data_IF_865631516046
#
_entry.id   IF_865631516046
#
_cell.length_a   1.000
_cell.length_b   1.000
_cell.length_c   1.000
_cell.angle_alpha   90.00
_cell.angle_beta   90.00
_cell.angle_gamma   90.00
#
_symmetry.space_group_name_H-M   'P 1'
#
loop_
_entity.id
_entity.type
_entity.pdbx_description
1 polymer ?
#
# COMPACT_ATOMS: atom_id res chain seq x y z
N UNK A 1 19.19 0.53 41.04
CA UNK A 1 17.16 0.72 40.74
C UNK A 1 16.80 1.21 40.31
N UNK A 2 15.87 1.40 39.31
CA UNK A 2 15.46 -0.04 38.64
C UNK A 2 16.28 -0.19 37.10
N UNK A 3 16.31 -1.63 37.18
CA UNK A 3 16.64 -2.24 35.85
C UNK A 3 15.80 -2.05 34.34
N UNK A 4 16.74 -1.93 33.33
CA UNK A 4 16.01 -2.18 32.10
C UNK A 4 16.07 -3.72 32.12
N UNK A 5 15.40 -3.91 32.14
CA UNK A 5 14.82 -5.99 31.36
C UNK A 5 14.53 -5.17 30.13
N UNK A 6 15.65 -5.67 29.64
CA UNK A 6 15.87 -5.31 28.15
C UNK A 6 15.88 -7.29 27.87
N UNK A 7 13.80 -7.44 27.68
CA UNK A 7 13.22 -8.67 27.13
C UNK A 7 13.78 -8.79 25.85
N UNK A 8 15.00 -9.67 25.89
CA UNK A 8 15.52 -10.46 24.42
C UNK A 8 14.29 -10.89 23.82
N UNK A 9 13.10 -10.54 23.41
CA UNK A 9 12.58 -11.39 22.41
C UNK A 9 13.03 -13.05 21.90
N UNK A 10 13.27 -13.90 22.65
CA UNK A 10 13.29 -14.49 21.42
C UNK A 10 12.89 -15.38 20.64
N UNK A 11 13.03 -14.70 19.05
CA UNK A 11 12.49 -15.28 17.93
C UNK A 11 12.32 -16.81 17.93
N UNK A 12 11.59 -17.35 18.05
CA UNK A 12 11.51 -18.92 17.95
C UNK A 12 11.26 -18.87 16.33
N UNK A 13 12.57 -18.94 15.43
CA UNK A 13 12.21 -19.52 13.38
C UNK A 13 12.22 -20.63 13.91
N UNK A 14 11.15 -21.21 13.81
CA UNK A 14 10.87 -22.55 13.06
C UNK A 14 10.24 -22.32 11.57
N UNK A 15 11.83 -23.12 10.76
CA UNK A 15 11.52 -23.36 9.26
C UNK A 15 11.21 -24.82 8.95
N UNK A 16 10.12 -24.88 7.77
CA UNK A 16 9.49 -26.04 7.32
C UNK A 16 10.13 -26.27 5.79
N UNK A 17 10.42 -26.81 5.35
CA UNK A 17 10.56 -26.86 3.92
C UNK A 17 10.13 -28.03 3.34
N UNK A 18 9.26 -27.69 2.42
CA UNK A 18 8.02 -28.54 1.74
C UNK A 18 8.34 -29.00 0.64
N UNK A 19 8.59 -30.44 -0.17
CA UNK A 19 8.85 -30.27 -1.55
C UNK A 19 7.05 -30.21 -2.15
N UNK A 20 7.19 -30.14 -3.47
CA UNK A 20 6.31 -30.16 -4.47
C UNK A 20 4.81 -30.75 -4.05
N UNK A 21 5.49 -32.00 -4.02
CA UNK A 21 5.03 -33.60 -3.81
C UNK A 21 4.20 -33.57 -2.33
N UNK A 22 4.06 -32.32 -1.43
CA UNK A 22 4.03 -32.55 0.02
C UNK A 22 3.10 -31.10 -0.09
N UNK A 23 2.38 -30.74 -0.62
CA UNK A 23 1.30 -29.85 -0.40
C UNK A 23 0.74 -29.88 0.52
N UNK A 24 0.38 -31.36 0.72
CA UNK A 24 -1.00 -31.76 1.68
C UNK A 24 -0.74 -31.78 3.15
N UNK A 25 0.47 -32.04 3.11
CA UNK A 25 1.60 -31.42 4.45
C UNK A 25 1.42 -29.99 4.46
N UNK A 26 1.20 -29.23 3.99
CA UNK A 26 1.24 -27.57 4.16
C UNK A 26 -0.50 -27.93 4.72
N UNK A 27 -1.02 -27.77 4.03
CA UNK A 27 -2.39 -27.90 4.17
C UNK A 27 -2.76 -28.17 5.11
N UNK A 28 -3.00 -29.69 5.62
CA UNK A 28 -2.94 -30.15 7.16
C UNK A 28 -1.96 -29.64 8.25
N UNK A 29 -0.95 -28.86 8.20
CA UNK A 29 -0.49 -28.04 8.85
C UNK A 29 -0.94 -26.83 9.44
N UNK A 30 -1.32 -26.04 7.97
CA UNK A 30 -2.46 -24.40 8.52
C UNK A 30 -4.08 -25.14 9.28
N UNK A 31 -4.50 -26.15 9.06
CA UNK A 31 -5.51 -27.03 9.72
C UNK A 31 -5.63 -26.49 11.28
N UNK A 32 -3.74 -26.88 11.82
CA UNK A 32 -3.76 -27.20 13.31
C UNK A 32 -3.53 -25.82 13.52
N UNK A 33 -2.94 -24.73 13.12
CA UNK A 33 -2.88 -23.63 13.76
C UNK A 33 -3.60 -22.35 13.55
N UNK A 34 -3.45 -21.88 14.56
CA UNK A 34 -4.39 -20.89 14.62
C UNK A 34 -4.02 -19.52 14.33
N UNK A 35 -4.70 -19.27 13.34
CA UNK A 35 -4.27 -17.96 12.46
C UNK A 35 -5.29 -16.92 12.69
N UNK A 36 -6.04 -16.37 13.41
CA UNK A 36 -7.06 -16.14 13.90
C UNK A 36 -6.48 -14.27 13.72
N UNK A 37 -5.38 -14.24 14.45
CA UNK A 37 -4.04 -13.15 14.35
C UNK A 37 -2.84 -13.40 14.23
N UNK A 38 -2.03 -12.65 12.98
CA UNK A 38 -0.83 -12.72 12.65
C UNK A 38 -0.35 -11.04 13.03
N UNK A 39 1.24 -11.00 13.35
CA UNK A 39 1.50 -10.10 13.72
C UNK A 39 2.08 -9.17 12.39
N UNK A 40 2.54 -10.56 11.60
CA UNK A 40 3.85 -10.53 10.32
C UNK A 40 3.08 -11.74 9.62
N UNK A 41 2.88 -11.32 8.06
CA UNK A 41 3.21 -12.22 6.91
C UNK A 41 3.45 -11.93 5.70
N UNK A 42 4.54 -12.46 5.76
CA UNK A 42 5.26 -12.53 4.39
C UNK A 42 5.18 -13.55 3.59
N UNK A 43 4.67 -12.88 2.21
CA UNK A 43 4.62 -14.22 0.71
C UNK A 43 5.56 -13.61 -0.36
N UNK A 44 6.85 -14.79 -0.49
CA UNK A 44 6.99 -14.24 -1.68
C UNK A 44 6.86 -15.72 -2.91
N UNK A 45 6.60 -14.96 -4.00
CA UNK A 45 6.11 -15.82 -4.99
C UNK A 45 7.55 -15.56 -6.03
N UNK A 46 7.68 -16.83 -6.47
CA UNK A 46 8.76 -17.04 -7.92
C UNK A 46 8.12 -18.39 -8.84
N UNK A 47 7.18 -18.67 -9.51
CA UNK A 47 6.84 -19.50 -10.41
C UNK A 47 5.96 -20.10 -9.79
N UNK A 48 5.70 -20.22 -8.56
CA UNK A 48 4.88 -21.86 -7.70
C UNK A 48 3.54 -21.22 -6.90
N UNK A 49 2.70 -20.82 -7.62
CA UNK A 49 1.29 -20.32 -7.62
C UNK A 49 0.34 -21.28 -6.66
N UNK A 50 0.36 -22.56 -7.20
CA UNK A 50 -0.58 -23.67 -6.11
C UNK A 50 -0.47 -23.40 -4.53
N UNK A 51 0.87 -22.86 -4.29
CA UNK A 51 0.92 -22.46 -2.23
C UNK A 51 0.01 -21.54 -2.54
N UNK A 52 -0.36 -21.03 -3.44
CA UNK A 52 -0.85 -19.54 -3.19
C UNK A 52 -2.57 -19.69 -2.80
N UNK A 53 -2.84 -20.98 -3.65
CA UNK A 53 -3.90 -21.37 -3.95
C UNK A 53 -4.44 -22.12 -2.10
N UNK A 54 -3.70 -22.28 -1.81
CA UNK A 54 -4.19 -23.17 -0.45
C UNK A 54 -3.95 -22.04 0.70
N UNK A 55 -2.95 -21.18 0.64
CA UNK A 55 -3.33 -20.20 1.77
C UNK A 55 -4.55 -19.05 1.57
N UNK A 56 -5.09 -19.17 0.52
CA UNK A 56 -6.46 -18.56 -0.47
C UNK A 56 -6.89 -19.44 0.45
N UNK A 57 -7.23 -20.46 0.47
CA UNK A 57 -8.43 -21.33 0.91
C UNK A 57 -8.65 -21.38 2.51
N UNK A 58 -7.53 -20.55 3.38
CA UNK A 58 -7.31 -20.49 4.80
C UNK A 58 -7.62 -18.77 5.05
N UNK A 59 -7.25 -18.03 4.36
CA UNK A 59 -7.55 -16.77 3.97
C UNK A 59 -8.93 -16.44 4.23
N UNK A 60 -9.56 -16.33 5.43
CA UNK A 60 -10.65 -16.03 6.08
C UNK A 60 -11.00 -14.54 6.29
N UNK A 61 -12.29 -13.81 6.35
CA UNK A 61 -12.48 -12.45 6.61
C UNK A 61 -12.53 -11.98 7.71
N UNK A 62 -12.51 -13.28 8.91
CA UNK A 62 -12.10 -12.91 10.71
C UNK A 62 -10.47 -12.96 10.75
N UNK A 63 -9.86 -13.16 10.05
CA UNK A 63 -7.86 -13.22 10.41
C UNK A 63 -8.05 -11.95 10.29
N UNK A 64 -6.86 -11.56 11.29
CA UNK A 64 -6.48 -9.91 11.87
C UNK A 64 -4.73 -10.14 11.35
N UNK A 65 -4.81 -9.68 10.25
CA UNK A 65 -3.06 -9.45 10.32
C UNK A 65 -2.60 -7.76 10.61
N UNK A 66 -1.70 -7.65 11.99
CA UNK A 66 -0.89 -6.62 11.27
C UNK A 66 -0.15 -5.68 9.83
N UNK A 67 0.74 -6.52 9.78
CA UNK A 67 1.28 -6.10 8.45
C UNK A 67 1.47 -7.65 7.27
N UNK A 68 1.38 -7.58 6.25
CA UNK A 68 1.75 -8.06 4.76
C UNK A 68 2.11 -7.75 4.27
N UNK A 69 3.00 -8.29 3.75
CA UNK A 69 4.10 -8.09 2.48
C UNK A 69 4.06 -9.40 1.43
N UNK A 70 3.85 -9.06 0.35
CA UNK A 70 3.36 -10.01 -0.88
C UNK A 70 4.35 -9.43 -1.82
N UNK A 71 5.45 -10.32 -2.27
CA UNK A 71 5.76 -10.13 -3.39
C UNK A 71 5.90 -11.70 -4.27
N UNK A 72 5.65 -10.66 -5.77
CA UNK A 72 5.10 -11.86 -6.71
C UNK A 72 5.81 -11.34 -7.97
N UNK A 73 6.67 -12.55 -8.50
CA UNK A 73 7.13 -12.41 -9.56
C UNK A 73 7.34 -13.87 -10.32
N UNK A 74 7.19 -13.76 -11.32
CA UNK A 74 7.02 -14.65 -12.79
C UNK A 74 5.97 -15.86 -12.32
N UNK A 75 4.91 -15.05 -12.24
CA UNK A 75 3.48 -15.30 -11.63
C UNK A 75 2.45 -15.34 -12.88
N UNK A 76 3.05 -15.33 -14.29
CA UNK A 76 2.31 -14.94 -15.38
C UNK A 76 0.99 -16.67 -15.38
N UNK A 77 1.85 -17.40 -15.27
CA UNK A 77 0.90 -18.96 -15.91
C UNK A 77 -0.14 -19.10 -14.79
N UNK A 78 -0.02 -18.25 -13.76
CA UNK A 78 -1.01 -18.35 -12.34
C UNK A 78 -1.58 -16.87 -11.70
N UNK A 79 -1.85 -15.95 -12.53
CA UNK A 79 -1.92 -14.72 -12.14
C UNK A 79 -3.49 -14.93 -11.48
N UNK A 80 -4.69 -15.54 -12.07
CA UNK A 80 -5.63 -15.74 -10.93
C UNK A 80 -5.45 -16.26 -9.60
N UNK A 81 -5.17 -16.96 -9.22
CA UNK A 81 -4.74 -17.46 -8.06
C UNK A 81 -3.71 -16.44 -7.11
N UNK A 82 -3.34 -15.77 -7.64
CA UNK A 82 -2.75 -14.28 -6.82
C UNK A 82 -3.46 -12.98 -6.49
N UNK A 83 -4.51 -12.98 -7.40
CA UNK A 83 -5.63 -11.83 -7.56
C UNK A 83 -6.69 -12.75 -6.50
N UNK A 84 -6.77 -13.56 -6.84
CA UNK A 84 -7.77 -14.87 -5.78
C UNK A 84 -7.46 -14.19 -4.47
N UNK A 85 -6.21 -14.80 -4.01
CA UNK A 85 -5.64 -14.21 -2.64
C UNK A 85 -5.68 -12.93 -2.06
N UNK A 86 -4.99 -11.80 -3.09
CA UNK A 86 -5.29 -10.33 -3.03
C UNK A 86 -6.73 -10.30 -2.14
N UNK A 87 -8.36 -10.92 -3.30
CA UNK A 87 -9.26 -10.57 -2.61
C UNK A 87 -9.70 -11.02 -1.42
N UNK A 88 -8.84 -11.56 -0.53
CA UNK A 88 -9.34 -12.31 0.37
C UNK A 88 -8.42 -11.31 1.46
N UNK A 89 -7.86 -10.58 1.35
CA UNK A 89 -6.91 -9.71 2.41
C UNK A 89 -7.85 -8.80 3.03
N UNK A 90 -8.46 -8.58 4.27
CA UNK A 90 -9.50 -7.39 4.56
C UNK A 90 -9.04 -6.84 5.61
N UNK A 91 -8.95 -7.67 6.81
CA UNK A 91 -8.29 -6.84 7.82
C UNK A 91 -7.16 -6.65 8.23
N UNK A 92 -6.45 -5.60 7.63
CA UNK A 92 -4.40 -5.43 7.61
C UNK A 92 -4.61 -4.11 7.89
N UNK A 93 -3.99 -3.93 9.07
CA UNK A 93 -2.81 -2.72 9.38
C UNK A 93 -1.96 -1.89 8.36
N UNK A 94 -1.36 -2.67 7.99
CA UNK A 94 0.07 -2.56 6.72
C UNK A 94 -0.04 -3.21 5.82
N UNK A 95 -0.30 -2.91 4.63
CA UNK A 95 -0.46 -3.42 3.27
C UNK A 95 0.64 -3.40 2.59
N UNK A 96 1.28 -3.87 1.79
CA UNK A 96 2.99 -4.11 0.93
C UNK A 96 2.99 -5.11 0.16
N UNK A 97 2.66 -4.57 -1.32
CA UNK A 97 2.86 -5.03 -3.00
C UNK A 97 3.99 -4.86 -3.14
N UNK A 98 4.24 -5.77 -3.58
CA UNK A 98 5.70 -5.74 -4.93
C UNK A 98 5.58 -6.82 -6.33
N UNK A 99 4.83 -6.44 -6.48
CA UNK A 99 4.33 -6.74 -7.94
C UNK A 99 4.84 -6.63 -9.38
N UNK A 100 5.10 -7.81 -10.12
CA UNK A 100 5.46 -8.23 -11.67
C UNK A 100 5.10 -9.13 -12.23
N UNK A 101 4.30 -8.29 -13.02
CA UNK A 101 3.10 -8.77 -13.83
C UNK A 101 3.34 -8.20 -15.39
N UNK A 102 3.91 -8.51 -15.79
CA UNK A 102 4.37 -7.90 -17.31
C UNK A 102 3.40 -8.46 -18.29
N UNK A 103 3.06 -7.86 -19.16
CA UNK A 103 1.57 -8.04 -19.99
C UNK A 103 0.40 -8.47 -19.57
N UNK A 104 0.50 -8.52 -18.37
CA UNK A 104 -0.82 -9.27 -18.09
C UNK A 104 -2.16 -7.93 -17.57
N UNK A 105 -3.27 -8.45 -18.34
CA UNK A 105 -4.56 -7.51 -17.77
C UNK A 105 -5.16 -7.57 -16.27
N UNK A 106 -5.38 -6.55 -15.82
CA UNK A 106 -5.85 -7.03 -14.35
C UNK A 106 -7.41 -5.94 -14.50
N UNK A 107 -8.11 -6.55 -14.35
CA UNK A 107 -9.96 -6.27 -14.70
C UNK A 107 -9.64 -5.09 -14.19
N UNK A 108 -10.37 -3.95 -15.04
CA UNK A 108 -10.25 -2.55 -14.28
C UNK A 108 -11.70 -2.28 -12.92
N UNK A 109 -12.19 -3.46 -12.74
CA UNK A 109 -13.17 -3.58 -11.76
C UNK A 109 -12.64 -3.84 -10.44
N UNK A 110 -10.92 -4.61 -10.75
CA UNK A 110 -10.74 -5.37 -9.41
C UNK A 110 -10.48 -4.58 -8.60
N UNK A 111 -10.59 -4.97 -7.47
CA UNK A 111 -10.27 -4.29 -6.02
C UNK A 111 -9.59 -5.27 -5.15
N UNK A 112 -8.74 -4.64 -3.91
CA UNK A 112 -8.48 -5.23 -2.87
C UNK A 112 -9.26 -4.92 -1.62
N UNK A 113 -10.39 -6.07 -1.18
CA UNK A 113 -11.04 -5.55 -0.01
C UNK A 113 -11.00 -5.31 1.58
N UNK A 114 -9.53 -4.35 1.29
CA UNK A 114 -9.03 -4.04 2.81
C UNK A 114 -9.91 -3.25 2.92
N UNK A 115 -10.51 -3.18 4.44
CA UNK A 115 -11.71 -2.09 4.77
C UNK A 115 -10.88 -1.91 6.76
N UNK A 116 -11.44 -0.85 7.07
CA UNK A 116 -11.30 -0.28 8.16
C UNK A 116 -10.24 -0.54 9.36
N UNK A 117 -9.19 -1.17 8.93
CA UNK A 117 -8.11 -1.32 9.47
C UNK A 117 -6.42 -0.75 8.76
N UNK A 118 -6.50 -0.45 7.47
CA UNK A 118 -5.32 0.01 6.82
C UNK A 118 -4.81 1.33 7.49
N UNK A 119 -3.51 1.45 7.97
CA UNK A 119 -2.81 2.97 8.23
C UNK A 119 -1.86 3.01 7.15
N UNK A 120 -1.53 2.43 6.39
CA UNK A 120 -0.43 2.83 5.67
C UNK A 120 -0.45 1.10 4.45
N UNK A 121 -0.41 2.34 3.03
CA UNK A 121 -0.04 1.11 1.91
C UNK A 121 1.06 1.21 1.32
N UNK A 122 1.67 0.39 0.51
CA UNK A 122 2.73 0.05 -0.32
C UNK A 122 2.32 -0.66 -1.37
N UNK A 123 2.68 0.46 -2.69
CA UNK A 123 2.69 -0.68 -3.43
C UNK A 123 3.52 -0.28 -4.71
N UNK A 124 4.12 -1.28 -5.82
CA UNK A 124 5.41 -1.21 -6.27
C UNK A 124 5.02 -2.11 -7.37
N UNK A 125 4.99 -1.26 -8.29
CA UNK A 125 4.71 -1.98 -9.76
C UNK A 125 5.98 -2.04 -10.84
N UNK A 126 6.65 -3.38 -11.15
CA UNK A 126 7.94 -3.63 -12.05
C UNK A 126 7.44 -4.01 -13.13
N UNK A 127 8.38 -3.78 -13.84
CA UNK A 127 8.44 -4.09 -15.24
C UNK A 127 6.96 -4.10 -16.46
N UNK A 128 6.59 -2.75 -16.38
CA UNK A 128 5.38 -2.04 -17.27
C UNK A 128 4.25 -3.42 -16.45
N UNK A 129 3.75 -3.41 -15.14
CA UNK A 129 2.74 -3.60 -14.45
C UNK A 129 1.54 -2.89 -14.43
N UNK A 130 0.41 -2.66 -14.98
CA UNK A 130 -0.74 -2.00 -14.74
C UNK A 130 -1.75 -2.45 -13.88
N UNK A 131 -1.43 -2.53 -11.98
CA UNK A 131 -2.23 -3.31 -11.47
C UNK A 131 -3.00 -2.33 -10.82
N UNK A 132 -3.13 -0.81 -10.30
CA UNK A 132 -3.51 -0.25 -9.82
C UNK A 132 -4.16 0.48 -10.41
N UNK A 133 -5.79 0.53 -10.43
CA UNK A 133 -6.74 1.64 -10.89
C UNK A 133 -7.40 2.35 -9.87
N UNK A 134 -8.64 3.16 -10.84
CA UNK A 134 -9.42 4.55 -9.93
C UNK A 134 -10.14 3.60 -9.20
N UNK A 135 -10.74 2.58 -9.35
CA UNK A 135 -11.98 2.06 -8.30
C UNK A 135 -11.20 1.48 -7.21
N UNK A 136 -10.06 0.69 -6.99
CA UNK A 136 -9.27 0.50 -6.49
C UNK A 136 -9.05 1.33 -5.49
N UNK A 137 -8.20 2.35 -5.62
CA UNK A 137 -7.88 3.99 -4.89
C UNK A 137 -9.12 4.31 -4.46
N UNK A 138 -10.26 4.66 -5.08
CA UNK A 138 -11.42 4.69 -4.17
C UNK A 138 -11.64 3.99 -3.07
N UNK A 139 -12.11 2.59 -3.25
CA UNK A 139 -12.62 1.48 -2.31
C UNK A 139 -11.48 1.68 -1.22
N UNK A 140 -10.17 1.41 -1.47
CA UNK A 140 -9.22 1.63 -0.20
C UNK A 140 -9.56 2.71 0.56
N UNK A 141 -9.42 4.25 -0.02
CA UNK A 141 -9.69 5.40 0.37
C UNK A 141 -11.06 5.53 1.07
N UNK A 142 -12.04 5.10 0.71
CA UNK A 142 -13.07 5.22 1.77
C UNK A 142 -13.52 4.00 2.65
N UNK A 143 -13.02 3.05 2.51
CA UNK A 143 -13.27 2.05 3.76
C UNK A 143 -12.27 1.73 4.44
N UNK A 144 -11.26 2.98 4.29
CA UNK A 144 -10.34 2.80 5.41
C UNK A 144 -9.84 4.48 5.90
N UNK A 145 -10.70 4.89 6.71
CA UNK A 145 -10.68 6.04 7.55
C UNK A 145 -9.50 6.36 8.04
N UNK A 146 -8.79 5.24 8.59
CA UNK A 146 -7.27 5.58 9.03
C UNK A 146 -6.31 5.38 8.38
N UNK A 147 -6.26 5.44 7.50
CA UNK A 147 -5.26 5.16 6.58
C UNK A 147 -4.53 6.67 5.74
N UNK A 148 -3.51 6.82 6.25
CA UNK A 148 -2.72 8.17 6.23
C UNK A 148 -1.25 8.06 5.16
N UNK A 149 -0.69 6.73 5.40
CA UNK A 149 0.17 6.88 4.56
C UNK A 149 0.40 5.65 3.34
N UNK A 150 0.72 6.42 2.24
CA UNK A 150 0.75 5.82 0.78
C UNK A 150 2.50 6.10 0.63
N UNK A 151 2.48 4.50 0.06
CA UNK A 151 4.05 4.46 -0.98
C UNK A 151 3.72 4.12 -1.83
N UNK A 152 3.69 4.77 -3.35
CA UNK A 152 3.78 3.98 -4.84
C UNK A 152 4.44 4.23 -5.91
N UNK A 153 5.21 3.65 -6.23
CA UNK A 153 5.78 3.19 -7.34
C UNK A 153 4.89 3.06 -8.39
N UNK A 154 5.03 3.94 -8.87
CA UNK A 154 3.71 3.40 -10.35
C UNK A 154 4.68 3.96 -11.62
N UNK A 155 4.26 3.52 -12.42
CA UNK A 155 4.80 4.15 -14.35
C UNK A 155 3.96 5.26 -14.90
N UNK A 156 3.03 6.04 -14.34
CA UNK A 156 2.91 6.96 -15.11
C UNK A 156 2.65 8.27 -13.87
N UNK A 157 2.21 9.07 -14.76
CA UNK A 157 1.52 10.69 -14.19
C UNK A 157 0.16 10.45 -13.92
N UNK A 158 -0.05 10.63 -14.70
CA UNK A 158 -1.70 10.08 -14.57
C UNK A 158 -2.05 9.23 -13.34
N UNK A 159 -1.76 8.21 -12.98
CA UNK A 159 -2.28 7.54 -12.06
C UNK A 159 -1.99 8.32 -10.65
N UNK A 160 -0.49 8.84 -10.52
CA UNK A 160 -0.38 9.74 -9.14
C UNK A 160 -0.96 10.53 -9.28
N UNK A 161 -1.25 11.92 -10.33
CA UNK A 161 -2.42 12.67 -10.32
C UNK A 161 -4.17 11.84 -9.56
N UNK A 162 -4.25 11.06 -10.36
CA UNK A 162 -5.62 10.32 -9.81
C UNK A 162 -5.79 9.69 -7.90
N UNK A 163 -4.50 9.32 -7.98
CA UNK A 163 -4.83 8.58 -6.97
C UNK A 163 -4.47 10.34 -5.82
N UNK A 164 -3.52 11.18 -6.08
CA UNK A 164 -4.34 13.03 -5.51
C UNK A 164 -5.41 13.33 -5.15
N UNK A 165 -5.81 13.07 -6.42
CA UNK A 165 -7.48 14.03 -6.58
C UNK A 165 -8.15 12.97 -5.74
N UNK A 166 -8.20 11.57 -5.97
CA UNK A 166 -8.88 10.51 -4.75
C UNK A 166 -8.88 10.99 -3.67
N UNK A 167 -7.47 10.90 -3.42
CA UNK A 167 -7.16 10.82 -1.54
C UNK A 167 -7.96 11.98 -1.11
N UNK A 168 -7.57 13.12 -1.73
CA UNK A 168 -7.92 14.42 -1.17
C UNK A 168 -9.25 14.88 -1.16
N UNK A 169 -9.95 14.50 -2.32
CA UNK A 169 -11.21 14.96 -2.36
C UNK A 169 -12.43 13.94 -1.12
N UNK A 170 -11.80 12.60 -1.11
CA UNK A 170 -12.47 11.62 0.21
C UNK A 170 -11.94 12.06 1.50
N UNK A 171 -10.90 12.71 1.71
CA UNK A 171 -10.17 12.99 2.72
C UNK A 171 -11.50 14.50 3.86
N UNK A 172 -11.47 15.33 2.63
CA UNK A 172 -11.99 16.63 2.55
C UNK A 172 -13.65 16.36 2.74
N UNK A 173 -14.32 15.46 1.97
CA UNK A 173 -16.04 14.74 2.60
C UNK A 173 -16.21 14.45 3.49
N UNK A 174 -15.03 14.12 4.39
CA UNK A 174 -15.35 13.29 5.61
C UNK A 174 -14.84 14.70 6.80
N UNK A 175 -15.24 15.69 6.27
CA UNK A 175 -14.93 16.90 7.59
C UNK A 175 -16.02 17.67 7.80
N UNK A 176 -17.14 16.80 7.55
CA UNK A 176 -18.72 17.10 8.21
C UNK A 176 -18.70 17.50 9.67
N UNK A 177 -18.93 18.52 10.27
CA UNK A 177 -18.70 18.67 11.54
C UNK A 177 -17.68 18.25 12.65
N UNK A 178 -17.32 17.17 12.73
CA UNK A 178 -16.72 16.58 13.37
C UNK A 178 -14.97 16.81 13.44
N UNK A 179 -14.65 17.27 14.28
CA UNK A 179 -12.82 17.70 14.15
C UNK A 179 -12.36 16.72 14.28
N UNK A 180 -11.77 16.41 13.58
CA UNK A 180 -11.38 14.99 13.13
C UNK A 180 -10.15 15.35 12.17
N UNK A 181 -8.94 15.73 13.06
CA UNK A 181 -7.94 16.03 12.06
C UNK A 181 -7.17 15.16 11.57
N UNK A 182 -6.41 15.20 10.51
CA UNK A 182 -5.27 14.09 9.70
C UNK A 182 -4.34 14.65 8.94
N UNK A 183 -2.92 13.92 9.46
CA UNK A 183 -1.90 13.75 8.30
C UNK A 183 -1.96 12.88 7.11
N UNK A 184 -2.48 13.15 6.15
CA UNK A 184 -1.72 12.56 4.58
C UNK A 184 -0.84 12.40 4.14
N UNK A 185 0.27 11.70 3.67
CA UNK A 185 1.93 11.37 3.48
C UNK A 185 1.79 10.56 1.90
N UNK A 186 1.57 11.25 1.21
CA UNK A 186 1.88 10.57 -0.23
C UNK A 186 3.29 10.51 -0.71
N UNK A 187 3.93 9.13 -0.92
CA UNK A 187 5.41 9.44 -1.35
C UNK A 187 4.89 8.25 -2.83
N UNK A 188 5.93 8.86 -3.54
CA UNK A 188 5.97 8.36 -5.31
C UNK A 188 7.46 7.97 -5.58
N UNK A 189 7.51 6.51 -6.21
CA UNK A 189 8.56 6.11 -6.52
C UNK A 189 8.37 6.21 -7.99
N UNK A 190 9.45 7.38 -8.84
CA UNK A 190 8.82 7.67 -9.78
C UNK A 190 10.29 6.85 -10.94
N UNK A 191 9.43 6.29 -11.64
CA UNK A 191 10.25 6.00 -12.57
C UNK A 191 10.91 6.44 -14.18
N UNK A 192 10.44 7.66 -14.27
CA UNK A 192 10.29 8.44 -15.51
C UNK A 192 10.69 9.83 -15.09
N UNK A 193 11.52 10.89 -16.10
CA UNK A 193 12.12 12.18 -15.29
C UNK A 193 10.92 12.40 -15.84
N UNK A 194 10.21 12.51 -16.81
CA UNK A 194 8.95 13.21 -17.39
C UNK A 194 7.76 12.98 -16.65
N UNK A 195 7.43 11.80 -15.87
CA UNK A 195 6.45 12.13 -14.95
C UNK A 195 6.96 12.60 -13.52
N UNK A 196 8.26 12.74 -13.00
CA UNK A 196 8.57 13.36 -12.20
C UNK A 196 8.76 14.89 -12.71
N UNK A 197 9.25 15.66 -13.56
CA UNK A 197 9.06 16.92 -13.87
C UNK A 197 7.52 17.46 -14.24
N UNK A 198 6.46 16.28 -14.14
CA UNK A 198 5.01 16.59 -14.81
C UNK A 198 4.54 16.65 -13.52
N UNK A 199 4.81 16.15 -12.20
CA UNK A 199 4.19 15.97 -10.81
C UNK A 199 5.18 17.02 -10.08
N UNK A 200 6.12 17.29 -10.63
CA UNK A 200 6.92 18.77 -9.81
C UNK A 200 6.60 20.03 -10.33
N UNK A 201 6.13 20.05 -11.59
CA UNK A 201 5.71 21.46 -11.96
C UNK A 201 3.87 21.44 -12.28
N UNK A 202 3.13 20.10 -11.02
CA UNK A 202 1.48 20.02 -11.30
C UNK A 202 1.38 21.08 -10.49
N UNK A 203 0.29 21.95 -11.22
CA UNK A 203 -0.48 22.51 -10.26
C UNK A 203 -1.78 22.11 -9.23
N UNK A 204 -1.16 22.35 -7.96
CA UNK A 204 -1.70 21.81 -7.07
C UNK A 204 -3.20 22.66 -6.67
N UNK A 205 -2.86 24.01 -6.49
CA UNK A 205 -3.36 25.56 -6.27
C UNK A 205 -4.97 25.38 -6.69
N UNK A 206 -5.09 24.31 -8.14
CA UNK A 206 -6.38 24.16 -8.51
C UNK A 206 -7.37 23.23 -8.22
N UNK A 207 -6.27 22.06 -7.44
CA UNK A 207 -7.18 20.74 -7.38
C UNK A 207 -7.09 20.44 -5.91
N UNK A 208 -6.39 21.48 -4.98
CA UNK A 208 -5.91 21.46 -3.38
C UNK A 208 -6.33 22.59 -2.63
N UNK A 209 -7.47 22.38 -1.74
CA UNK A 209 -7.74 23.65 -1.04
C UNK A 209 -7.19 23.57 0.25
N UNK A 210 -5.78 23.25 0.58
CA UNK A 210 -4.43 23.38 1.69
C UNK A 210 -4.05 24.48 1.29
N UNK A 211 -4.02 25.41 2.18
CA UNK A 211 -2.66 26.93 2.17
C UNK A 211 -1.61 25.93 2.14
N UNK A 212 -0.34 26.36 1.13
CA UNK A 212 1.22 26.04 0.72
C UNK A 212 1.84 26.69 0.75
N UNK A 213 2.61 26.16 1.34
CA UNK A 213 4.52 26.53 1.21
C UNK A 213 5.09 26.15 -0.27
N UNK A 214 5.60 26.91 -1.32
CA UNK A 214 5.71 26.19 -2.44
C UNK A 214 7.49 25.67 -1.93
N UNK A 215 7.67 25.00 -2.06
CA UNK A 215 9.05 24.17 -1.85
C UNK A 215 9.95 24.36 -3.08
N UNK A 216 11.17 25.52 -2.91
CA UNK A 216 12.09 25.81 -4.12
C UNK A 216 12.56 24.52 -4.76
N UNK A 217 12.02 24.58 -6.06
CA UNK A 217 13.08 23.37 -7.16
C UNK A 217 14.02 23.25 -6.08
N UNK A 218 14.41 21.78 -5.36
CA UNK A 218 16.09 21.40 -5.26
C UNK A 218 16.40 20.90 -6.53
N UNK A 219 17.94 20.93 -6.36
CA UNK A 219 18.30 20.61 -7.70
C UNK A 219 18.34 18.70 -7.80
N UNK A 220 18.27 18.56 -8.43
CA UNK A 220 17.41 16.94 -9.14
C UNK A 220 19.03 15.86 -8.21
N UNK A 221 18.23 15.19 -7.52
CA UNK A 221 19.65 14.22 -6.87
C UNK A 221 19.23 12.90 -6.93
N UNK A 222 19.61 12.33 -7.06
CA UNK A 222 19.16 10.86 -7.20
C UNK A 222 19.63 10.20 -6.15
N UNK A 223 18.32 9.78 -5.66
CA UNK A 223 18.11 8.98 -4.27
C UNK A 223 17.76 9.88 -3.11
N UNK A 224 17.35 10.97 -3.52
CA UNK A 224 16.97 12.23 -2.35
C UNK A 224 15.38 12.39 -2.50
N UNK A 225 14.73 11.94 -2.05
CA UNK A 225 13.22 12.22 -1.72
C UNK A 225 12.92 13.61 -1.08
N UNK A 226 12.53 13.75 -2.89
CA UNK A 226 11.88 15.57 -2.61
C UNK A 226 10.39 15.88 -2.40
N UNK A 227 10.32 17.25 -1.89
CA UNK A 227 8.75 17.07 -1.38
C UNK A 227 8.43 18.22 -2.46
N UNK A 228 7.17 17.86 -3.05
CA UNK A 228 6.97 18.41 -4.16
C UNK A 228 5.66 19.62 -3.68
N UNK A 229 4.90 19.03 -2.37
CA UNK A 229 3.71 19.67 -1.89
C UNK A 229 3.74 19.65 -0.16
N UNK A 230 3.68 20.73 0.29
CA UNK A 230 3.58 20.95 1.69
C UNK A 230 2.23 21.67 1.80
N UNK A 231 1.35 21.18 2.19
CA UNK A 231 -0.48 21.23 2.33
C UNK A 231 -0.96 21.60 4.00
N UNK A 232 -1.02 22.84 4.35
CA UNK A 232 -2.33 22.94 5.89
C UNK A 232 -3.37 23.59 5.51
N UNK A 233 -4.04 22.86 6.12
CA UNK A 233 -5.59 23.27 6.19
C UNK A 233 -6.49 23.43 7.73
N UNK A 234 -6.56 24.44 8.06
CA UNK A 234 -7.14 24.49 9.45
C UNK A 234 -8.46 24.85 9.60
N UNK A 235 -9.05 24.08 10.56
CA UNK A 235 -10.45 23.54 11.60
C UNK A 235 -10.90 24.57 11.51
N UNK A 236 -12.15 25.60 10.64
CA UNK A 236 -12.97 26.20 11.36
C UNK A 236 -13.70 26.19 12.49
N UNK A 237 -13.67 25.21 13.08
CA UNK A 237 -14.15 24.71 14.38
C UNK A 237 -13.56 24.61 15.74
N UNK A 238 -12.22 24.17 15.44
CA UNK A 238 -11.45 24.52 17.00
C UNK A 238 -9.58 25.14 16.69
N UNK A 239 -9.24 25.14 15.52
CA UNK A 239 -8.25 26.17 14.82
C UNK A 239 -7.18 24.86 15.02
N UNK A 240 -7.52 23.63 14.71
CA UNK A 240 -6.31 22.60 14.59
C UNK A 240 -6.01 22.50 12.69
N UNK A 241 -4.96 21.99 12.32
CA UNK A 241 -5.30 21.65 10.94
C UNK A 241 -4.86 20.59 10.73
N UNK A 242 -5.50 19.90 9.48
CA UNK A 242 -5.00 18.86 8.16
C UNK A 242 -3.92 19.14 7.71
N UNK A 243 -3.37 18.06 7.75
CA UNK A 243 -1.88 18.53 6.74
C UNK A 243 -1.84 17.45 5.65
N UNK A 244 -1.23 17.90 4.66
CA UNK A 244 -1.14 16.50 3.48
C UNK A 244 0.64 17.18 2.80
N UNK A 245 1.37 16.02 2.67
CA UNK A 245 2.34 16.09 2.24
C UNK A 245 2.63 14.81 0.67
N UNK A 246 3.16 15.34 0.01
CA UNK A 246 3.33 15.08 -1.47
C UNK A 246 5.02 14.76 -1.28
N UNK A 247 5.82 13.59 -1.69
CA UNK A 247 6.48 13.25 -2.21
C UNK A 247 7.03 12.77 -3.15
N UNK A 248 8.15 12.69 -3.73
CA UNK A 248 8.75 11.59 -4.72
C UNK A 248 10.19 11.40 -4.89
N UNK A 249 10.92 10.46 -4.96
CA UNK A 249 12.03 9.95 -5.30
C UNK A 249 11.68 9.30 -6.79
N UNK A 250 13.03 9.56 -7.30
CA UNK A 250 13.78 8.86 -8.75
C UNK A 250 13.91 7.18 -7.95
N UNK A 251 13.27 6.61 -8.78
CA UNK A 251 14.18 5.31 -9.06
C UNK A 251 14.54 4.59 -10.50
N UNK A 252 15.50 4.21 -10.58
CA UNK A 252 16.14 3.28 -12.15
C UNK A 252 15.76 1.81 -11.50
N UNK A 253 15.32 1.53 -12.11
CA UNK A 253 15.14 -0.33 -12.07
C UNK A 253 16.12 -1.10 -13.65
#
# INVERSE_FOLDING_TARGET
>A
MNSSENVDEIRFLRAFYLHSSELDELYNFLQKVDLTSLDLVDISLDNHTEIIRIFSDYFHNHIRINSIYVTSTNCEKDFGNTLSFLEKIQNVGHLELNLRFPHLNVPKDYIIPVRNSLKSIIIQEKANTVFVNSRMIEYIVENNPNLDEYHLFLNNFENYKMIIETVVRRKLSRRDNLCFHKSISLRFGISSYEAFFELSNYDYSENLPYNHSRIPNLPFDNGIEITFYNGYLECPVCGEFDSIKICGRTFFF
#
